data_IF_108875899772
#
_entry.id   IF_108875899772
#
_cell.length_a   1.000
_cell.length_b   1.000
_cell.length_c   1.000
_cell.angle_alpha   90.00
_cell.angle_beta   90.00
_cell.angle_gamma   90.00
#
_symmetry.space_group_name_H-M   'P 1'
#
loop_
_entity.id
_entity.type
_entity.pdbx_description
1 polymer ?
#
# COMPACT_ATOMS: atom_id res chain seq x y z
N UNK A 1 -2.32 8.24 -28.14
CA UNK A 1 -1.17 8.54 -28.12
C UNK A 1 -0.01 8.88 -26.87
N UNK A 2 1.00 8.95 -26.81
CA UNK A 2 1.67 8.72 -25.65
C UNK A 2 2.38 10.17 -24.75
N UNK A 3 1.85 11.14 -25.61
CA UNK A 3 1.32 12.59 -24.90
C UNK A 3 0.21 12.73 -24.19
N UNK A 4 -0.91 13.01 -24.88
CA UNK A 4 -1.99 12.07 -24.09
C UNK A 4 -2.06 11.07 -22.60
N UNK A 5 -1.33 10.01 -22.91
CA UNK A 5 -1.12 8.65 -21.72
C UNK A 5 -0.28 9.44 -20.76
N UNK A 6 0.65 10.49 -21.00
CA UNK A 6 1.07 10.83 -20.30
C UNK A 6 0.81 12.15 -18.87
N UNK A 7 -0.39 12.44 -20.31
CA UNK A 7 -1.74 13.78 -19.44
C UNK A 7 -2.17 12.90 -18.67
N UNK A 8 -2.54 12.01 -18.99
CA UNK A 8 -3.42 10.75 -17.98
C UNK A 8 -2.52 10.57 -16.86
N UNK A 9 -1.56 10.05 -16.55
CA UNK A 9 -0.81 9.54 -15.47
C UNK A 9 -0.29 10.57 -14.73
N UNK A 10 -0.46 11.66 -15.24
CA UNK A 10 0.45 12.66 -14.24
C UNK A 10 -0.76 13.21 -13.20
N UNK A 11 -0.40 12.91 -11.51
CA UNK A 11 -1.42 12.95 -11.00
C UNK A 11 -1.58 14.67 -10.50
N UNK A 12 -2.78 14.63 -9.88
CA UNK A 12 -3.25 16.23 -9.90
C UNK A 12 -2.70 16.90 -8.70
N UNK A 13 -2.10 16.39 -8.10
CA UNK A 13 -1.40 16.93 -6.87
C UNK A 13 -0.03 17.03 -7.26
N UNK A 14 0.32 16.52 -8.29
CA UNK A 14 2.22 16.75 -8.56
C UNK A 14 2.87 15.44 -8.49
N UNK A 15 2.41 15.10 -7.26
CA UNK A 15 3.42 13.79 -6.46
C UNK A 15 3.32 12.42 -7.44
N UNK A 16 4.88 11.96 -6.76
CA UNK A 16 5.40 10.58 -8.03
C UNK A 16 3.97 9.77 -7.38
N UNK A 17 4.09 8.34 -8.31
CA UNK A 17 3.87 6.96 -7.82
C UNK A 17 4.93 6.64 -7.07
N UNK A 18 4.18 5.69 -5.89
CA UNK A 18 5.05 5.34 -4.70
C UNK A 18 6.33 4.57 -5.31
N UNK A 19 7.47 4.41 -4.33
CA UNK A 19 8.26 3.42 -4.67
C UNK A 19 7.98 1.79 -4.14
N UNK A 20 8.52 0.94 -5.49
CA UNK A 20 7.90 -0.50 -4.81
C UNK A 20 9.34 -1.02 -4.07
N UNK A 21 9.52 -1.52 -3.13
CA UNK A 21 10.65 -2.80 -2.85
C UNK A 21 10.37 -3.83 -2.77
N UNK A 22 11.29 -4.82 -3.25
CA UNK A 22 10.53 -6.30 -3.28
C UNK A 22 11.82 -6.86 -1.89
N UNK A 23 11.22 -7.45 -0.92
CA UNK A 23 12.08 -8.75 0.02
C UNK A 23 11.66 -9.71 0.31
N UNK A 24 12.59 -10.19 0.73
CA UNK A 24 12.48 -12.15 1.18
C UNK A 24 11.59 -11.96 1.94
N UNK A 25 10.29 -13.57 1.65
CA UNK A 25 9.40 -13.70 3.18
C UNK A 25 10.06 -14.63 4.01
N UNK A 26 11.07 -14.81 3.73
CA UNK A 26 11.72 -15.15 5.09
C UNK A 26 12.25 -13.94 6.45
N UNK A 27 11.53 -14.07 7.21
CA UNK A 27 11.58 -13.27 8.32
C UNK A 27 10.79 -11.70 8.11
N UNK A 28 9.84 -11.98 7.17
CA UNK A 28 8.85 -10.52 6.70
C UNK A 28 8.22 -10.34 8.18
N UNK A 29 7.71 -10.71 9.06
CA UNK A 29 6.73 -10.19 9.83
C UNK A 29 7.74 -9.54 10.91
N UNK A 30 8.99 -9.73 11.14
CA UNK A 30 9.54 -8.89 12.11
C UNK A 30 10.33 -8.24 11.30
N UNK A 31 10.46 -7.97 9.93
CA UNK A 31 10.78 -6.76 8.57
C UNK A 31 9.96 -5.92 8.89
N UNK A 32 8.63 -6.14 8.95
CA UNK A 32 8.04 -5.33 8.72
C UNK A 32 7.11 -4.53 9.88
N UNK A 33 7.39 -5.27 11.28
CA UNK A 33 7.33 -4.98 12.49
C UNK A 33 8.16 -3.51 12.85
N UNK A 34 9.69 -3.67 12.08
CA UNK A 34 10.58 -3.07 12.37
C UNK A 34 10.18 -1.51 11.07
N UNK A 35 9.79 -2.03 9.64
CA UNK A 35 8.60 -0.61 8.81
C UNK A 35 7.73 0.20 9.66
N UNK A 36 7.05 -0.33 10.34
CA UNK A 36 5.58 0.06 10.99
C UNK A 36 6.17 0.36 12.39
N UNK A 37 7.29 0.33 12.97
CA UNK A 37 7.46 0.81 13.89
C UNK A 37 8.39 2.50 13.32
N UNK A 38 8.67 2.30 12.66
CA UNK A 38 9.34 3.64 11.78
C UNK A 38 8.22 4.39 11.65
N UNK A 39 7.35 4.19 10.92
CA UNK A 39 6.13 5.00 10.19
C UNK A 39 5.23 5.58 11.58
N UNK A 40 5.23 4.79 12.72
CA UNK A 40 4.26 4.79 13.55
C UNK A 40 5.03 6.29 14.32
N UNK A 41 6.42 6.16 14.37
CA UNK A 41 7.21 6.81 14.94
C UNK A 41 7.25 8.41 14.62
N UNK A 42 6.93 8.27 13.31
CA UNK A 42 6.57 9.94 12.31
C UNK A 42 5.45 10.39 12.29
N UNK A 43 4.33 9.54 13.33
CA UNK A 43 2.87 9.14 13.13
C UNK A 43 2.01 9.52 11.84
N UNK A 44 2.83 8.30 10.82
CA UNK A 44 2.38 7.82 9.57
C UNK A 44 1.34 6.89 9.83
N UNK A 45 0.28 6.17 8.48
CA UNK A 45 -0.29 5.55 8.84
C UNK A 45 -0.09 4.57 7.93
N UNK A 46 -0.36 3.25 8.17
CA UNK A 46 -0.05 1.70 7.29
C UNK A 46 -1.00 0.80 6.78
N UNK A 47 -1.06 0.73 5.70
CA UNK A 47 -1.94 -0.59 5.24
C UNK A 47 -1.23 -2.25 5.14
N UNK A 48 -1.47 -3.03 5.43
CA UNK A 48 -0.89 -4.11 5.50
C UNK A 48 -2.23 -5.42 4.80
N UNK A 49 -1.75 -6.10 3.61
CA UNK A 49 -2.65 -6.74 3.03
C UNK A 49 -2.15 -8.33 3.14
N UNK A 50 -2.88 -9.19 3.41
CA UNK A 50 -2.32 -10.90 3.66
C UNK A 50 -3.07 -11.62 2.78
N UNK A 51 -3.17 -12.78 2.75
CA UNK A 51 -3.59 -13.73 1.92
C UNK A 51 -5.01 -14.17 2.34
N UNK A 52 -4.64 -14.50 3.62
CA UNK A 52 -6.26 -15.29 4.07
C UNK A 52 -6.42 -14.56 5.06
N UNK A 53 -7.70 -14.56 5.98
CA UNK A 53 -8.34 -14.21 6.98
C UNK A 53 -7.44 -14.51 8.26
N UNK A 54 -7.03 -16.06 8.30
CA UNK A 54 -6.17 -16.53 9.49
C UNK A 54 -5.00 -15.64 9.67
N UNK A 55 -4.39 -15.69 8.67
CA UNK A 55 -3.02 -14.90 8.36
C UNK A 55 -3.43 -13.16 8.94
N UNK A 56 -4.64 -12.29 8.65
CA UNK A 56 -4.52 -10.73 8.99
C UNK A 56 -4.81 -10.92 10.83
N UNK A 57 -5.89 -12.27 10.96
CA UNK A 57 -6.65 -12.54 12.35
C UNK A 57 -5.07 -12.41 12.99
N UNK A 58 -4.22 -13.16 12.99
CA UNK A 58 -2.79 -13.93 13.73
C UNK A 58 -2.13 -12.88 13.75
N UNK A 59 -1.66 -12.19 12.37
CA UNK A 59 -1.21 -10.54 12.59
C UNK A 59 -1.22 -9.68 13.27
N UNK A 60 -2.80 -9.40 13.23
CA UNK A 60 -3.29 -7.95 14.04
C UNK A 60 -3.02 -8.36 15.78
N UNK A 61 -3.44 -9.93 15.88
CA UNK A 61 -2.83 -10.51 17.19
C UNK A 61 -1.72 -10.19 17.81
N UNK A 62 -0.84 -10.34 16.94
CA UNK A 62 0.66 -10.40 17.22
C UNK A 62 0.84 -8.85 17.37
N UNK A 63 0.54 -7.92 16.59
CA UNK A 63 1.01 -6.35 16.39
C UNK A 63 0.32 -5.72 17.99
N UNK A 64 -0.74 -6.43 18.10
CA UNK A 64 -1.31 -5.56 19.50
C UNK A 64 -0.18 -6.03 20.51
N UNK A 65 0.00 -7.44 20.84
CA UNK A 65 1.05 -8.01 21.95
C UNK A 65 2.01 -7.09 21.87
N UNK A 66 2.71 -6.66 20.66
CA UNK A 66 3.65 -6.23 20.63
C UNK A 66 3.55 -4.64 20.61
N UNK A 67 2.56 -3.98 21.25
CA UNK A 67 2.03 -2.63 21.51
C UNK A 67 1.74 -1.99 20.45
N UNK A 68 1.39 -2.34 18.68
CA UNK A 68 1.07 -1.26 17.67
C UNK A 68 -0.13 -1.13 18.30
N UNK A 69 -0.87 -0.36 17.29
CA UNK A 69 -2.45 0.45 17.34
C UNK A 69 -2.74 -0.36 16.00
N UNK A 70 -3.51 -1.52 15.90
CA UNK A 70 -4.01 -2.18 15.52
C UNK A 70 -5.46 -2.49 15.02
N UNK A 71 -6.01 -2.49 13.58
CA UNK A 71 -7.02 -2.86 13.17
C UNK A 71 -7.36 -3.76 12.20
N UNK A 72 -8.26 -4.93 12.34
CA UNK A 72 -8.33 -6.02 11.12
C UNK A 72 -9.65 -5.75 10.45
N UNK A 73 -9.62 -5.24 8.71
CA UNK A 73 -10.58 -5.10 8.09
C UNK A 73 -11.69 -5.93 7.99
N UNK A 74 -13.11 -6.49 8.07
CA UNK A 74 -13.37 -7.68 7.74
C UNK A 74 -13.81 -7.34 6.37
N UNK A 75 -13.99 -8.33 5.36
CA UNK A 75 -14.38 -8.36 4.44
C UNK A 75 -15.79 -8.38 4.20
N UNK A 76 -17.02 -8.33 5.14
CA UNK A 76 -18.08 -8.62 5.64
C UNK A 76 -18.87 -7.25 6.06
N UNK A 77 -17.73 -6.63 6.83
CA UNK A 77 -17.57 -5.39 7.43
C UNK A 77 -19.02 -4.29 6.58
N UNK A 78 -20.11 -3.46 7.08
CA UNK A 78 -21.05 -2.42 6.45
C UNK A 78 -20.32 -1.15 5.98
N UNK A 79 -21.11 -1.00 5.24
CA UNK A 79 -20.23 0.67 4.92
C UNK A 79 -20.00 1.57 5.62
N UNK A 80 -21.16 1.31 6.84
CA UNK A 80 -21.64 2.59 7.98
C UNK A 80 -19.69 1.88 8.84
N UNK A 81 -19.78 0.77 9.13
CA UNK A 81 -18.94 0.37 9.84
C UNK A 81 -17.15 0.72 9.92
N UNK A 82 -16.97 0.03 8.22
CA UNK A 82 -15.98 0.46 7.69
C UNK A 82 -15.64 2.48 7.19
N UNK A 83 -16.38 3.33 7.15
CA UNK A 83 -16.60 4.54 7.36
C UNK A 83 -16.15 4.97 8.83
N UNK A 84 -16.30 4.29 9.63
CA UNK A 84 -16.26 4.59 11.11
C UNK A 84 -14.30 4.07 11.45
N UNK A 85 -14.37 2.67 10.89
CA UNK A 85 -12.83 2.22 10.97
C UNK A 85 -11.90 3.23 9.56
N UNK A 86 -12.00 3.99 9.21
CA UNK A 86 -11.40 5.02 8.01
C UNK A 86 -11.10 5.85 8.95
N UNK A 87 -12.42 6.80 9.32
CA UNK A 87 -12.44 8.26 10.49
C UNK A 87 -11.21 8.22 11.59
N UNK A 88 -11.41 6.33 12.04
CA UNK A 88 -10.61 6.26 13.32
C UNK A 88 -9.33 6.40 12.75
N UNK A 89 -8.80 5.66 11.72
CA UNK A 89 -7.45 5.65 11.52
C UNK A 89 -7.13 7.34 11.33
N UNK A 90 -7.87 8.08 10.87
CA UNK A 90 -7.22 9.50 10.50
C UNK A 90 -7.53 10.27 11.83
N UNK A 91 -7.94 9.94 12.43
CA UNK A 91 -8.26 10.59 14.14
C UNK A 91 -7.04 10.02 14.72
N UNK A 92 -6.01 9.06 14.67
CA UNK A 92 -5.18 8.80 14.76
C UNK A 92 -5.68 7.77 16.07
N UNK A 93 -6.73 6.75 15.84
CA UNK A 93 -7.17 6.32 16.70
C UNK A 93 -6.12 5.46 17.12
N UNK A 94 -5.62 4.94 15.81
CA UNK A 94 -4.96 3.23 15.10
C UNK A 94 -4.28 3.71 14.18
N UNK A 95 -2.67 3.30 13.84
CA UNK A 95 -2.15 3.42 12.76
C UNK A 95 -2.03 2.26 11.62
N UNK A 96 -2.81 0.93 12.19
CA UNK A 96 -2.15 0.45 11.34
C UNK A 96 -3.84 -0.43 10.43
N UNK A 97 -3.62 -0.77 9.80
CA UNK A 97 -4.74 -1.36 9.30
C UNK A 97 -4.21 -3.11 8.32
N UNK A 98 -5.21 -3.58 8.70
CA UNK A 98 -4.55 -5.15 8.24
C UNK A 98 -5.83 -5.77 7.68
N UNK A 99 -5.53 -6.43 6.22
CA UNK A 99 -6.97 -6.84 5.41
C UNK A 99 -6.83 -7.72 4.17
N UNK A 100 -7.61 -8.53 3.71
CA UNK A 100 -7.39 -9.11 2.74
C UNK A 100 -7.69 -8.71 1.11
N UNK A 101 -8.49 -7.59 1.24
CA UNK A 101 -8.43 -6.43 0.03
C UNK A 101 -8.84 -5.84 0.19
N UNK A 102 -8.24 -4.82 -0.06
CA UNK A 102 -7.47 -3.02 0.29
C UNK A 102 -8.06 -2.65 -0.70
N UNK A 103 -8.88 -3.00 -1.61
CA UNK A 103 -9.20 -2.19 -3.20
C UNK A 103 -10.66 -1.93 -2.73
N UNK A 104 -11.21 -1.72 -1.65
CA UNK A 104 -12.25 -1.20 -1.97
C UNK A 104 -12.61 0.30 -2.01
N UNK A 105 -14.12 0.85 -1.99
CA UNK A 105 -14.03 2.51 -2.24
C UNK A 105 -13.68 2.89 -0.26
N UNK A 106 -12.99 4.45 -0.37
CA UNK A 106 -12.75 4.89 1.15
C UNK A 106 -11.60 4.87 1.42
N UNK A 107 -10.41 3.85 1.10
CA UNK A 107 -9.78 3.31 1.56
C UNK A 107 -8.26 4.24 0.62
N UNK A 108 -8.72 5.13 0.16
CA UNK A 108 -7.57 6.28 -0.55
C UNK A 108 -7.49 7.14 0.52
N UNK A 109 -6.62 6.82 1.84
CA UNK A 109 -6.07 7.48 2.62
C UNK A 109 -4.93 8.76 2.70
N UNK A 110 -5.24 9.69 2.70
CA UNK A 110 -4.01 10.82 2.47
C UNK A 110 -2.42 10.33 3.18
N UNK A 111 -2.55 9.79 4.57
CA UNK A 111 -2.34 9.64 5.71
C UNK A 111 -0.96 8.24 5.49
N UNK A 112 -1.54 7.23 4.89
CA UNK A 112 -1.07 6.43 4.63
C UNK A 112 0.18 7.19 3.83
N UNK A 113 1.30 6.24 4.16
CA UNK A 113 3.13 6.31 3.97
C UNK A 113 3.57 4.95 3.25
N UNK A 114 3.04 3.80 4.63
CA UNK A 114 3.64 2.37 3.84
C UNK A 114 2.45 1.47 3.39
N UNK A 115 2.12 0.76 2.27
CA UNK A 115 1.82 -0.70 1.99
C UNK A 115 2.37 -1.29 2.09
N UNK A 116 2.02 -2.93 3.13
CA UNK A 116 3.45 -3.58 2.83
C UNK A 116 2.24 -4.76 2.02
N UNK A 117 2.21 -5.15 1.14
CA UNK A 117 2.09 -6.67 0.65
C UNK A 117 3.10 -8.23 0.99
N UNK A 118 1.82 -9.02 1.53
CA UNK A 118 2.25 -10.20 2.27
C UNK A 118 2.40 -11.09 1.39
N UNK A 119 3.48 -11.83 0.98
CA UNK A 119 3.32 -13.58 0.01
C UNK A 119 2.81 -12.63 -1.12
N UNK A 120 3.44 -11.69 -1.82
CA UNK A 120 3.01 -11.16 -3.48
C UNK A 120 3.46 -12.31 -4.34
N UNK A 121 4.33 -13.25 -4.41
CA UNK A 121 4.52 -14.02 -5.65
C UNK A 121 3.43 -15.01 -5.38
N UNK A 122 2.12 -15.31 -4.55
CA UNK A 122 1.30 -16.01 -4.60
C UNK A 122 0.22 -15.58 -6.00
N UNK A 123 0.24 -16.72 -6.55
CA UNK A 123 -0.77 -16.79 -7.78
C UNK A 123 -2.35 -16.68 -6.81
N UNK A 124 -3.42 -15.92 -7.86
CA UNK A 124 -4.70 -15.73 -7.71
C UNK A 124 -5.47 -14.07 -7.83
N UNK A 125 -6.34 -13.95 -7.57
CA UNK A 125 -7.02 -12.42 -7.98
C UNK A 125 -6.49 -11.76 -6.86
N UNK A 126 -5.96 -11.82 -5.75
CA UNK A 126 -5.38 -11.06 -4.64
C UNK A 126 -3.89 -10.48 -4.98
N UNK A 127 -3.12 -11.38 -6.26
CA UNK A 127 -1.92 -10.71 -6.37
C UNK A 127 -1.57 -10.98 -7.95
N UNK A 128 -3.25 -10.35 -8.16
CA UNK A 128 -2.68 -10.01 -9.84
C UNK A 128 -1.81 -8.75 -10.29
N UNK A 129 -1.52 -8.30 -11.45
CA UNK A 129 -1.02 -7.29 -11.63
C UNK A 129 -2.16 -6.18 -11.40
N UNK A 130 -3.40 -6.35 -11.71
CA UNK A 130 -4.51 -5.38 -11.38
C UNK A 130 -4.52 -5.18 -9.78
N UNK A 131 -4.69 -5.99 -9.33
CA UNK A 131 -4.42 -6.19 -7.88
C UNK A 131 -3.57 -5.61 -7.05
N UNK A 132 -2.17 -5.88 -7.25
CA UNK A 132 -1.12 -5.33 -7.16
C UNK A 132 -1.23 -3.90 -7.64
N UNK A 133 -1.31 -3.30 -8.95
CA UNK A 133 -1.19 -1.68 -9.35
C UNK A 133 -2.35 -1.14 -8.05
N UNK A 134 -3.80 -1.95 -7.89
CA UNK A 134 -3.87 -0.64 -7.28
C UNK A 134 -4.00 -0.46 -5.94
N UNK A 135 -3.28 -1.56 -5.30
CA UNK A 135 -2.59 -1.80 -4.32
C UNK A 135 -1.88 -0.90 -3.55
N UNK A 136 -0.68 -0.87 -5.25
CA UNK A 136 0.11 0.15 -4.49
C UNK A 136 -0.01 1.70 -4.53
N UNK A 137 -0.88 1.70 -5.40
CA UNK A 137 -2.10 3.16 -5.24
C UNK A 137 -2.47 3.38 -3.93
N UNK A 138 -2.67 2.96 -3.40
CA UNK A 138 -3.34 3.21 -1.80
C UNK A 138 -2.04 3.99 -0.85
N UNK A 139 -0.89 3.93 -1.52
CA UNK A 139 0.41 4.78 -1.24
C UNK A 139 0.27 6.30 -2.01
N UNK A 140 0.18 6.15 -3.20
CA UNK A 140 -0.24 7.22 -3.66
C UNK A 140 -0.39 8.65 -3.84
N UNK A 141 -1.13 9.14 -2.35
CA UNK A 141 -1.41 10.15 -1.72
C UNK A 141 -1.04 10.98 -1.32
N UNK A 142 0.54 10.21 -0.63
CA UNK A 142 1.67 10.72 0.26
C UNK A 142 2.96 10.99 -0.45
N UNK A 143 3.55 12.09 -0.29
CA UNK A 143 4.91 12.73 -0.82
C UNK A 143 6.30 11.22 -0.45
N UNK A 144 5.69 10.90 1.05
CA UNK A 144 6.50 9.80 1.74
C UNK A 144 5.99 8.51 1.42
N UNK A 145 4.65 8.02 0.70
CA UNK A 145 4.82 6.82 0.07
C UNK A 145 5.62 6.04 -0.47
N UNK A 146 5.56 4.53 0.35
CA UNK A 146 6.13 3.67 -0.58
C UNK A 146 5.40 2.11 -0.58
N UNK A 147 6.28 1.38 -0.76
CA UNK A 147 5.27 -0.23 -1.22
C UNK A 147 6.41 -0.98 -1.05
N UNK A 148 6.47 -1.83 0.24
CA UNK A 148 6.91 -3.05 0.25
C UNK A 148 6.36 -4.49 -0.26
N UNK A 149 7.01 -5.29 -0.78
CA UNK A 149 6.36 -6.25 -1.29
C UNK A 149 7.10 -7.50 -0.73
N UNK A 150 6.28 -8.70 0.19
CA UNK A 150 7.48 -9.48 0.59
C UNK A 150 6.97 -11.10 -0.43
N UNK A 151 7.92 -11.48 -1.54
CA UNK A 151 7.83 -12.28 -2.34
C UNK A 151 9.77 -13.03 -2.38
N UNK A 152 9.80 -14.17 -2.31
CA UNK A 152 10.86 -15.18 -2.39
C UNK A 152 11.43 -15.24 -4.66
N UNK A 153 10.08 -14.98 -4.91
CA UNK A 153 10.29 -15.26 -6.89
C UNK A 153 9.48 -13.68 -7.38
N UNK A 154 10.11 -13.35 -8.37
CA UNK A 154 9.45 -12.07 -9.32
C UNK A 154 8.51 -12.84 -9.85
N UNK A 155 6.90 -12.78 -9.96
CA UNK A 155 6.19 -13.19 -10.75
C UNK A 155 5.74 -12.46 -12.04
N UNK A 156 5.05 -12.44 -12.69
CA UNK A 156 4.85 -11.73 -14.24
C UNK A 156 3.64 -10.96 -13.45
N UNK A 157 3.16 -11.05 -12.71
CA UNK A 157 2.18 -9.94 -12.00
C UNK A 157 2.90 -8.67 -11.40
N UNK A 158 3.76 -9.36 -11.38
CA UNK A 158 4.53 -8.49 -10.14
C UNK A 158 5.36 -7.52 -10.66
N UNK A 159 6.02 -8.62 -11.81
CA UNK A 159 7.19 -7.81 -12.91
C UNK A 159 6.51 -6.68 -13.05
N UNK A 160 5.20 -6.67 -13.83
CA UNK A 160 4.07 -6.04 -14.49
C UNK A 160 3.93 -4.59 -13.47
N UNK A 161 3.49 -5.14 -12.64
CA UNK A 161 2.66 -4.34 -11.79
C UNK A 161 3.94 -3.14 -11.68
N UNK A 162 5.23 -3.53 -10.97
CA UNK A 162 6.41 -2.65 -10.25
C UNK A 162 7.11 -2.01 -11.79
N UNK A 163 7.04 -2.52 -12.71
CA UNK A 163 7.18 -2.32 -14.30
C UNK A 163 6.90 -0.88 -14.82
N UNK A 164 5.34 -1.00 -14.13
CA UNK A 164 4.52 0.05 -15.08
C UNK A 164 4.22 1.51 -13.68
N UNK A 165 4.33 0.89 -12.46
CA UNK A 165 4.43 2.16 -12.10
C UNK A 165 5.86 2.71 -12.02
N UNK A 166 6.83 1.91 -12.05
CA UNK A 166 8.68 2.78 -12.24
C UNK A 166 8.18 3.79 -13.22
N UNK A 167 7.45 3.21 -14.86
CA UNK A 167 7.08 3.57 -15.67
C UNK A 167 6.19 5.14 -15.61
N UNK A 168 5.59 4.88 -14.84
CA UNK A 168 4.83 6.02 -14.44
C UNK A 168 5.28 6.90 -13.67
N UNK A 169 6.17 6.79 -12.57
CA UNK A 169 6.86 7.55 -11.81
C UNK A 169 8.11 8.22 -12.16
N UNK A 170 8.49 7.59 -13.62
CA UNK A 170 9.35 8.27 -14.56
C UNK A 170 8.80 9.00 -15.06
N UNK A 171 8.04 8.92 -15.54
CA UNK A 171 7.37 10.13 -16.55
C UNK A 171 6.40 11.49 -15.73
N UNK A 172 6.05 11.23 -14.98
CA UNK A 172 5.70 11.84 -13.43
C UNK A 172 6.72 13.17 -13.53
N UNK A 173 8.32 12.39 -12.94
CA UNK A 173 9.19 13.50 -12.75
C UNK A 173 9.83 14.16 -13.70
N UNK A 174 9.48 13.57 -15.12
CA UNK A 174 10.47 14.43 -16.13
C UNK A 174 9.10 15.36 -16.11
N UNK A 175 7.67 15.55 -16.29
CA UNK A 175 6.94 16.15 -16.45
C UNK A 175 6.94 17.17 -15.12
N UNK A 176 6.73 16.89 -14.21
CA UNK A 176 6.93 18.05 -13.08
C UNK A 176 8.14 18.62 -13.06
N UNK A 177 9.18 18.49 -13.27
CA UNK A 177 10.33 18.56 -13.66
C UNK A 177 10.19 20.14 -14.78
N UNK A 178 10.11 19.40 -15.93
CA UNK A 178 9.41 20.32 -16.99
C UNK A 178 8.23 21.32 -16.53
N UNK A 179 7.67 21.26 -15.79
CA UNK A 179 6.27 21.99 -15.68
C UNK A 179 7.23 23.17 -14.45
N UNK A 180 7.95 22.84 -13.74
CA UNK A 180 8.50 23.60 -12.81
C UNK A 180 9.77 24.62 -13.18
N UNK A 181 10.30 24.25 -14.59
CA UNK A 181 11.24 25.41 -15.26
C UNK A 181 10.83 26.41 -15.93
N UNK A 182 8.87 26.20 -16.18
CA UNK A 182 8.74 27.35 -16.99
C UNK A 182 7.66 27.96 -15.56
#
# INVERSE_FOLDING_TARGET
>A
HELLRAEQIIRPTGLLDPKVEVRPIEGQIDDLIGEVNKEVSKKHKILITTLTKRMAEDLTEYMKEVGIRVRYLHSDIDTLERARIIRDMRLDVFDVLVGINLLREGLDIPEITLVAILDADKEGFLRSETSLIQTIGRAARNSEGHVIMYADNMTDSMHKAITETNRRRTIQAVSYTHLRAH
#
